data_IF_310524157489
#
_entry.id   IF_310524157489
#
_cell.length_a   1.000
_cell.length_b   1.000
_cell.length_c   1.000
_cell.angle_alpha   90.00
_cell.angle_beta   90.00
_cell.angle_gamma   90.00
#
_symmetry.space_group_name_H-M   'P 1'
#
loop_
_entity.id
_entity.type
_entity.pdbx_description
1 polymer ?
#
# COMPACT_ATOMS: atom_id res chain seq x y z
N UNK A 1 24.46 2.54 -0.78
CA UNK A 1 23.47 2.04 0.05
C UNK A 1 23.18 0.66 0.31
N UNK A 2 22.65 0.28 1.37
CA UNK A 2 22.67 -0.95 2.10
C UNK A 2 21.53 -1.98 0.69
N UNK A 3 22.08 -3.91 0.62
CA UNK A 3 21.56 -4.33 -0.07
C UNK A 3 19.47 -4.22 -0.17
N UNK A 4 19.49 -4.53 0.90
CA UNK A 4 17.83 -4.57 2.00
C UNK A 4 17.09 -3.26 0.86
N UNK A 5 17.99 -1.47 1.13
CA UNK A 5 17.23 -0.70 0.31
C UNK A 5 17.15 -1.29 -0.79
N UNK A 6 17.87 -1.19 -1.83
CA UNK A 6 17.75 -1.42 -3.02
C UNK A 6 16.59 -2.85 -3.73
N UNK A 7 16.51 -3.83 -2.86
CA UNK A 7 15.36 -4.40 -2.81
C UNK A 7 14.23 -3.69 -2.57
N UNK A 8 14.13 -3.51 -1.69
CA UNK A 8 12.68 -2.62 -1.30
C UNK A 8 12.21 -1.35 -2.59
N UNK A 9 13.39 -0.74 -2.81
CA UNK A 9 13.21 0.30 -4.02
C UNK A 9 13.02 -0.36 -5.61
N UNK A 10 13.48 -1.70 -5.59
CA UNK A 10 13.22 -1.81 -6.43
C UNK A 10 11.48 -2.82 -6.58
N UNK A 11 11.15 -3.29 -5.71
CA UNK A 11 10.00 -3.75 -5.18
C UNK A 11 8.65 -2.35 -5.43
N UNK A 12 9.31 -1.28 -5.24
CA UNK A 12 8.27 -0.13 -5.26
C UNK A 12 7.92 0.36 -6.96
N UNK A 13 9.36 0.54 -7.30
CA UNK A 13 9.48 0.17 -8.58
C UNK A 13 8.48 -1.13 -9.71
N UNK A 14 8.68 -1.92 -9.49
CA UNK A 14 7.42 -3.16 -9.84
C UNK A 14 6.26 -3.11 -9.84
N UNK A 15 6.19 -2.14 -8.34
CA UNK A 15 4.87 -2.47 -8.18
C UNK A 15 3.79 -1.19 -9.13
N UNK A 16 4.72 0.08 -8.93
CA UNK A 16 4.64 1.31 -10.05
C UNK A 16 4.04 0.86 -11.74
N UNK A 17 5.56 -0.38 -11.66
CA UNK A 17 5.34 -0.62 -13.37
C UNK A 17 4.30 -1.77 -13.70
N UNK A 18 4.10 -2.19 -12.89
CA UNK A 18 2.28 -3.23 -13.44
C UNK A 18 1.02 -2.07 -13.11
N UNK A 19 0.49 -1.71 -12.61
CA UNK A 19 -0.06 -0.05 -12.70
C UNK A 19 0.26 0.49 -14.12
N UNK A 20 1.50 1.10 -14.59
CA UNK A 20 1.90 1.96 -15.42
C UNK A 20 1.19 1.31 -16.70
N UNK A 21 1.49 -0.19 -16.64
CA UNK A 21 1.45 -1.01 -18.13
C UNK A 21 -0.07 -1.58 -18.40
N UNK A 22 -0.77 -1.41 -17.12
CA UNK A 22 -2.44 -1.62 -16.83
C UNK A 22 -2.90 -0.16 -17.86
N UNK A 23 -2.60 0.90 -16.99
CA UNK A 23 -3.15 2.57 -17.59
C UNK A 23 -2.83 2.30 -19.36
N UNK A 24 -1.54 2.25 -19.67
CA UNK A 24 -1.14 1.99 -20.79
C UNK A 24 -1.58 1.25 -21.82
N UNK A 25 -2.31 0.28 -21.55
CA UNK A 25 -2.51 -0.91 -21.96
C UNK A 25 -4.50 -0.45 -22.17
N UNK A 26 -4.89 0.51 -21.14
CA UNK A 26 -6.27 0.79 -21.90
C UNK A 26 -7.14 -0.31 -20.86
N UNK A 27 -6.27 -1.25 -19.81
CA UNK A 27 -7.09 -2.18 -18.66
C UNK A 27 -7.33 -1.19 -17.14
N UNK A 28 -7.78 -2.02 -16.66
CA UNK A 28 -7.98 -1.25 -15.08
C UNK A 28 -7.07 -1.61 -14.62
N UNK A 29 -6.57 -0.78 -14.09
CA UNK A 29 -5.19 -0.65 -13.04
C UNK A 29 -5.45 -1.89 -11.77
N UNK A 30 -4.50 -2.34 -11.28
CA UNK A 30 -4.73 -3.14 -10.14
C UNK A 30 -3.47 -4.10 -9.70
N UNK A 31 -3.28 -4.53 -8.81
CA UNK A 31 -2.46 -4.66 -7.79
C UNK A 31 -2.65 -6.47 -7.05
N UNK A 32 -2.12 -6.98 -6.94
CA UNK A 32 -1.50 -8.39 -5.94
C UNK A 32 -1.66 -7.68 -4.14
N UNK A 33 -2.04 -8.19 -3.22
CA UNK A 33 -1.57 -8.01 -1.43
C UNK A 33 -2.01 -9.25 -1.51
N UNK A 34 -1.96 -9.51 0.47
CA UNK A 34 -2.10 -10.79 1.05
C UNK A 34 -4.06 -10.12 1.54
N UNK A 35 -4.03 -11.44 1.64
CA UNK A 35 -5.80 -11.45 2.01
C UNK A 35 -5.79 -11.34 3.55
N UNK A 36 -6.26 -10.41 3.91
CA UNK A 36 -6.83 -9.50 5.26
C UNK A 36 -8.34 -10.49 6.35
N UNK A 37 -8.53 -11.68 5.51
CA UNK A 37 -9.18 -12.82 5.60
C UNK A 37 -9.57 -12.97 7.01
N UNK A 38 -10.46 -13.55 7.56
CA UNK A 38 -10.24 -14.86 8.90
C UNK A 38 -9.63 -15.74 8.28
N UNK A 39 -10.22 -16.38 7.20
CA UNK A 39 -9.98 -17.49 6.09
C UNK A 39 -8.27 -17.84 5.84
N UNK A 40 -7.68 -16.43 5.72
CA UNK A 40 -6.12 -16.35 5.89
C UNK A 40 -5.53 -16.10 7.09
N UNK A 41 -6.39 -16.93 8.35
CA UNK A 41 -5.18 -16.77 9.19
C UNK A 41 -5.02 -18.35 9.60
N UNK A 42 -3.77 -18.39 10.13
CA UNK A 42 -2.58 -19.39 10.21
C UNK A 42 -2.27 -19.47 12.01
N UNK A 43 -2.74 -20.45 12.62
CA UNK A 43 -1.94 -20.44 14.03
C UNK A 43 -0.67 -21.28 13.83
N UNK A 44 0.67 -20.60 13.91
CA UNK A 44 2.11 -21.07 13.70
C UNK A 44 2.37 -21.68 15.23
N UNK A 45 2.37 -23.44 15.06
CA UNK A 45 2.61 -23.71 16.18
C UNK A 45 4.21 -23.78 16.82
N UNK A 46 5.25 -23.13 15.85
CA UNK A 46 6.38 -23.38 16.64
C UNK A 46 6.77 -22.00 17.16
N UNK A 47 6.12 -20.76 16.27
CA UNK A 47 6.49 -19.55 17.40
C UNK A 47 5.68 -19.29 18.10
N UNK A 48 4.35 -20.08 18.14
CA UNK A 48 2.63 -19.77 19.06
C UNK A 48 2.38 -18.64 19.11
N UNK A 49 1.86 -17.87 17.86
CA UNK A 49 0.69 -16.83 17.53
C UNK A 49 0.46 -17.21 16.35
N UNK A 50 -0.36 -16.51 15.74
CA UNK A 50 -1.08 -16.27 14.91
C UNK A 50 -0.61 -15.33 13.49
N UNK A 51 -0.31 -16.07 12.32
CA UNK A 51 -0.17 -15.14 11.51
C UNK A 51 -0.83 -15.31 10.25
N UNK A 52 -0.75 -14.57 8.65
CA UNK A 52 -1.41 -14.33 7.84
C UNK A 52 -1.09 -15.99 6.79
N UNK A 53 -1.90 -16.43 6.30
CA UNK A 53 -1.31 -17.20 5.29
C UNK A 53 -1.19 -16.62 4.42
N UNK A 54 -0.80 -17.26 3.06
CA UNK A 54 -0.45 -17.38 1.77
C UNK A 54 -1.92 -16.51 1.00
N UNK A 55 -3.32 -16.69 1.08
CA UNK A 55 -4.11 -16.27 0.03
C UNK A 55 -3.55 -14.71 0.04
N UNK A 56 -4.57 -14.18 -1.19
CA UNK A 56 -3.90 -13.27 -2.04
C UNK A 56 -5.24 -12.68 -2.21
N UNK A 57 -5.31 -11.30 -2.62
CA UNK A 57 -6.76 -10.39 -3.36
C UNK A 57 -6.12 -9.22 -4.02
N UNK A 58 -6.66 -9.31 -5.24
CA UNK A 58 -6.43 -8.07 -6.01
C UNK A 58 -7.11 -7.25 -5.82
N UNK A 59 -6.63 -6.61 -5.79
CA UNK A 59 -7.06 -4.92 -5.63
C UNK A 59 -7.33 -4.00 -6.61
N UNK A 60 -8.24 -3.52 -7.13
CA UNK A 60 -8.81 -3.52 -8.71
C UNK A 60 -9.48 -1.97 -8.29
N UNK A 61 -8.55 -1.34 -9.21
CA UNK A 61 -9.03 0.66 -9.15
C UNK A 61 -10.51 0.71 -9.51
N UNK A 62 -10.70 0.31 -10.79
CA UNK A 62 -12.10 0.32 -11.17
C UNK A 62 -13.03 -0.17 -10.60
N UNK A 63 -13.06 -0.38 -9.13
CA UNK A 63 -14.53 -0.81 -8.30
C UNK A 63 -14.29 0.02 -6.97
N UNK A 64 -16.00 0.25 -6.78
CA UNK A 64 -16.34 1.23 -5.94
C UNK A 64 -15.37 0.98 -4.84
N UNK A 65 -15.54 -0.36 -4.29
CA UNK A 65 -15.58 -0.85 -2.90
C UNK A 65 -13.83 -0.92 -2.58
N UNK A 66 -13.04 -0.67 -3.70
CA UNK A 66 -11.79 -1.14 -3.33
C UNK A 66 -10.47 0.44 -3.75
N UNK A 67 -11.72 1.07 -4.73
CA UNK A 67 -11.02 2.41 -5.25
C UNK A 67 -9.90 3.72 -3.68
N UNK A 68 -11.18 3.20 -2.82
CA UNK A 68 -9.92 4.42 -2.11
C UNK A 68 -8.51 4.00 -1.47
N UNK A 69 -8.49 2.50 -1.13
CA UNK A 69 -8.04 1.55 -0.65
C UNK A 69 -6.40 1.62 -1.34
N UNK A 70 -7.25 1.29 -3.36
CA UNK A 70 -5.94 1.08 -3.98
C UNK A 70 -5.48 2.65 -3.84
N UNK A 71 -5.86 3.63 -4.37
CA UNK A 71 -5.57 5.11 -4.09
C UNK A 71 -4.77 5.91 -3.11
N UNK A 72 -4.83 4.99 -2.00
CA UNK A 72 -4.18 4.98 -0.51
C UNK A 72 -2.69 4.41 -0.20
N UNK A 73 -3.29 3.16 -0.80
CA UNK A 73 -2.28 2.25 -1.16
C UNK A 73 -0.93 2.67 -2.05
N UNK A 74 -1.13 2.98 -3.14
CA UNK A 74 0.01 3.87 -4.01
C UNK A 74 0.16 5.52 -3.62
N UNK A 75 -0.43 6.10 -3.05
CA UNK A 75 -0.07 7.05 -2.40
C UNK A 75 0.96 6.95 -1.21
N UNK A 76 1.26 5.99 -0.45
CA UNK A 76 1.98 5.40 0.37
C UNK A 76 3.57 5.09 -0.12
N UNK A 77 3.09 3.98 -1.04
CA UNK A 77 4.02 3.64 -2.11
C UNK A 77 5.25 4.49 -2.77
N UNK A 78 4.05 5.85 -3.41
CA UNK A 78 4.98 6.71 -3.47
C UNK A 78 5.83 7.85 -2.42
N UNK A 79 5.22 8.27 -1.24
CA UNK A 79 6.11 8.25 -0.39
C UNK A 79 6.91 7.55 -0.01
N UNK A 80 7.01 6.32 0.25
CA UNK A 80 8.15 5.77 0.56
C UNK A 80 9.27 5.23 -0.18
N UNK A 81 8.81 5.44 -1.60
CA UNK A 81 9.75 5.55 -2.64
C UNK A 81 10.80 6.76 -2.97
N UNK A 82 9.79 7.57 -2.83
CA UNK A 82 10.89 9.42 -2.46
C UNK A 82 11.71 9.15 -0.85
N UNK A 83 11.06 8.53 -0.21
CA UNK A 83 12.17 8.21 1.02
C UNK A 83 13.39 7.70 0.82
N UNK A 84 13.39 6.54 0.07
CA UNK A 84 14.20 5.52 -0.16
C UNK A 84 15.27 6.45 -1.27
N UNK A 85 14.76 7.47 -2.00
CA UNK A 85 15.62 7.90 -3.08
C UNK A 85 16.14 9.07 -2.80
N UNK A 86 15.66 9.70 -1.95
CA UNK A 86 16.12 10.65 -0.83
C UNK A 86 17.07 10.08 0.43
N UNK A 87 17.25 8.88 0.66
CA UNK A 87 17.74 8.76 1.85
C UNK A 87 17.22 9.05 3.34
N UNK A 88 15.85 9.08 3.36
CA UNK A 88 14.84 10.10 4.28
C UNK A 88 14.36 8.84 5.03
N UNK A 89 13.97 9.09 6.09
CA UNK A 89 13.09 8.38 7.12
C UNK A 89 12.09 9.02 8.04
N UNK A 90 11.07 8.36 8.35
CA UNK A 90 10.38 8.92 8.82
C UNK A 90 9.13 8.03 9.87
N UNK A 91 8.33 7.79 11.04
CA UNK A 91 7.42 7.00 11.92
C UNK A 91 6.10 7.13 10.86
N UNK A 92 5.48 6.35 11.46
CA UNK A 92 4.43 5.79 10.99
C UNK A 92 3.52 7.02 10.67
N UNK A 93 3.51 7.94 11.86
CA UNK A 93 2.84 8.86 12.17
C UNK A 93 2.62 9.88 11.51
N UNK A 94 4.24 10.02 11.24
CA UNK A 94 4.91 10.86 10.40
C UNK A 94 4.28 10.84 8.96
N UNK A 95 4.29 9.85 8.58
CA UNK A 95 3.84 9.47 6.90
C UNK A 95 2.28 9.62 7.23
N UNK A 96 1.68 9.09 7.92
CA UNK A 96 0.29 9.71 8.16
C UNK A 96 -0.07 10.96 7.93
N UNK A 97 0.63 11.79 8.68
CA UNK A 97 0.09 13.86 8.70
C UNK A 97 0.72 13.89 7.31
N UNK A 98 1.89 13.48 6.44
CA UNK A 98 2.08 14.03 5.03
C UNK A 98 1.37 13.42 4.19
N UNK A 99 0.16 12.27 4.33
CA UNK A 99 -0.51 11.98 3.81
C UNK A 99 -2.21 12.30 4.25
N UNK A 100 -2.51 12.96 5.10
CA UNK A 100 -3.62 14.03 5.09
C UNK A 100 -4.04 15.14 4.85
N UNK A 101 -4.21 14.79 3.71
CA UNK A 101 -4.48 16.17 2.28
C UNK A 101 -5.63 15.68 1.48
N UNK A 102 -6.33 16.74 1.17
CA UNK A 102 -7.27 16.50 0.69
C UNK A 102 -8.13 15.97 -0.74
N UNK A 103 -8.90 15.67 -1.40
CA UNK A 103 -8.91 15.06 -2.54
C UNK A 103 -8.88 15.99 -3.76
N UNK A 104 -9.51 17.86 -3.09
CA UNK A 104 -9.79 18.46 -3.97
C UNK A 104 -10.06 20.03 -3.45
N UNK A 105 -10.10 20.72 -3.66
CA UNK A 105 -10.25 22.18 -3.12
C UNK A 105 -11.68 22.41 -2.43
N UNK A 106 -12.93 21.39 -2.92
CA UNK A 106 -14.13 21.78 -2.77
C UNK A 106 -14.81 20.18 -2.55
N UNK A 107 -13.84 19.30 -2.19
CA UNK A 107 -14.52 18.71 -1.50
C UNK A 107 -13.82 17.57 -0.20
N UNK A 108 -14.65 17.77 0.51
CA UNK A 108 -14.40 16.92 1.85
C UNK A 108 -14.42 15.69 2.45
N UNK A 109 -13.37 15.38 1.23
CA UNK A 109 -12.81 13.85 1.26
C UNK A 109 -11.11 13.99 1.24
N UNK A 110 -10.56 13.61 2.59
CA UNK A 110 -9.49 13.16 2.38
C UNK A 110 -8.69 11.95 2.21
N UNK A 111 -7.37 11.89 1.50
CA UNK A 111 -6.98 10.49 0.82
C UNK A 111 -7.14 9.18 2.06
N UNK A 112 -6.69 9.89 3.54
CA UNK A 112 -6.82 9.69 4.74
C UNK A 112 -7.41 10.63 5.36
N UNK A 113 -8.54 9.78 6.47
CA UNK A 113 -9.17 10.56 7.66
C UNK A 113 -8.34 10.26 8.99
N UNK A 114 -8.27 8.89 9.15
CA UNK A 114 -7.84 8.26 10.35
C UNK A 114 -6.39 7.63 10.11
N UNK A 115 -5.52 7.30 11.49
CA UNK A 115 -4.17 6.81 11.26
C UNK A 115 -4.37 5.14 11.07
N UNK A 116 -5.86 4.56 11.98
CA UNK A 116 -6.40 3.27 11.97
C UNK A 116 -6.21 2.95 10.30
N UNK A 117 -6.55 3.37 9.26
CA UNK A 117 -6.94 3.43 7.58
C UNK A 117 -5.47 2.98 6.96
N UNK A 118 -4.38 3.83 7.65
CA UNK A 118 -2.93 4.05 7.18
C UNK A 118 -2.11 2.38 7.43
N UNK A 119 -2.21 2.24 8.81
CA UNK A 119 -1.63 0.85 9.50
C UNK A 119 -1.51 -0.34 8.81
N UNK A 120 -2.33 -1.10 8.49
CA UNK A 120 -2.61 -1.90 7.37
C UNK A 120 -1.69 -1.87 5.99
N UNK A 121 -2.59 -1.05 5.88
CA UNK A 121 -1.62 -1.04 4.12
C UNK A 121 -0.48 -0.31 4.30
N UNK A 122 0.07 -0.07 5.06
CA UNK A 122 1.78 0.20 5.65
C UNK A 122 2.56 -0.60 5.43
N UNK A 123 1.76 -1.96 6.55
CA UNK A 123 2.22 -3.23 6.81
C UNK A 123 2.22 -4.21 5.67
N UNK A 124 1.58 -4.32 4.56
CA UNK A 124 0.79 -5.06 3.49
C UNK A 124 1.72 -4.84 1.77
N UNK A 125 2.68 -3.48 2.17
CA UNK A 125 3.37 -2.86 1.35
C UNK A 125 5.37 -3.36 1.66
#
# INVERSE_FOLDING_TARGET
MSEKVQDSKGKLESLAGGIIRDIKSGRNPKFITLARKRSNIVYDSKVGYLKLGKSREERDFINVAQSKRFMQTIAIAAKCHKFVSENLHTTIRGLFYQLKYSLGEDVDENIFNEQSESNPLIEDL
#
